data_IF_690442756053
#
_entry.id   IF_690442756053
#
_cell.length_a   1.000
_cell.length_b   1.000
_cell.length_c   1.000
_cell.angle_alpha   90.00
_cell.angle_beta   90.00
_cell.angle_gamma   90.00
#
_symmetry.space_group_name_H-M   'P 1'
#
loop_
_entity.id
_entity.type
_entity.pdbx_description
1 polymer ?
#
# COMPACT_ATOMS: atom_id res chain seq x y z
N UNK A 1 8.64 13.75 14.00
CA UNK A 1 6.92 13.72 13.55
C UNK A 1 6.49 15.14 12.95
N UNK A 2 6.96 16.24 13.30
CA UNK A 2 6.54 17.85 12.44
C UNK A 2 7.29 17.58 10.94
N UNK A 3 8.02 17.42 10.74
CA UNK A 3 8.37 17.10 9.26
C UNK A 3 7.66 16.61 8.89
N UNK A 4 7.16 15.28 8.98
CA UNK A 4 5.55 14.66 7.93
C UNK A 4 4.60 15.31 8.07
N UNK A 5 4.26 16.01 9.08
CA UNK A 5 3.01 17.27 8.97
C UNK A 5 3.32 18.00 8.18
N UNK A 6 4.02 18.63 8.19
CA UNK A 6 4.42 19.79 7.15
C UNK A 6 4.52 19.40 5.91
N UNK A 7 4.93 18.39 5.52
CA UNK A 7 5.02 18.01 3.72
C UNK A 7 3.56 17.55 3.63
N UNK A 8 3.03 16.35 4.48
CA UNK A 8 1.66 16.11 4.34
C UNK A 8 0.64 17.62 4.32
N UNK A 9 0.68 18.64 4.62
CA UNK A 9 0.04 19.54 4.93
C UNK A 9 0.17 20.35 3.04
N UNK A 10 1.57 20.35 2.96
CA UNK A 10 1.45 21.01 1.54
C UNK A 10 1.36 20.11 0.54
N UNK A 11 1.09 18.73 0.71
CA UNK A 11 0.88 17.93 -0.60
C UNK A 11 -1.10 18.05 -0.07
N UNK A 12 -1.65 18.17 0.74
CA UNK A 12 -2.78 18.16 0.84
C UNK A 12 -2.73 19.79 -0.10
N UNK A 13 -2.76 20.76 0.42
CA UNK A 13 -3.08 21.93 -0.32
C UNK A 13 -2.57 22.06 -1.67
N UNK A 14 -1.29 21.03 -2.24
CA UNK A 14 -1.17 21.44 -3.68
C UNK A 14 -2.57 20.07 -4.21
N UNK A 15 -2.61 19.31 -3.62
CA UNK A 15 -3.94 18.22 -4.01
C UNK A 15 -5.50 19.44 -3.86
N UNK A 16 -5.47 19.92 -3.16
CA UNK A 16 -6.67 21.01 -3.25
C UNK A 16 -6.66 21.89 -4.63
N UNK A 17 -5.71 22.49 -4.79
CA UNK A 17 -4.97 23.38 -5.75
C UNK A 17 -5.34 22.67 -7.12
N UNK A 18 -4.86 21.05 -7.26
CA UNK A 18 -5.10 20.45 -8.33
C UNK A 18 -6.35 20.16 -8.53
N UNK A 19 -7.15 19.97 -7.50
CA UNK A 19 -8.51 19.65 -7.67
C UNK A 19 -9.72 20.83 -7.98
N UNK A 20 -9.25 21.78 -7.76
CA UNK A 20 -9.47 23.34 -8.26
C UNK A 20 -9.13 23.61 -9.90
N UNK A 21 -8.20 22.63 -10.14
CA UNK A 21 -7.46 22.88 -11.82
C UNK A 21 -7.73 21.29 -12.46
N UNK A 22 -8.90 20.54 -12.27
CA UNK A 22 -8.97 19.32 -12.47
C UNK A 22 -9.16 19.91 -14.09
N UNK A 23 -9.82 20.55 -14.94
CA UNK A 23 -10.13 20.83 -15.99
C UNK A 23 -9.09 21.24 -16.85
N UNK A 24 -8.05 21.55 -15.98
CA UNK A 24 -6.49 21.77 -17.11
C UNK A 24 -5.50 20.82 -16.81
N UNK A 25 -5.29 20.05 -17.58
CA UNK A 25 -3.72 18.73 -17.44
C UNK A 25 -2.80 19.88 -17.06
N UNK A 26 -2.43 20.75 -17.88
CA UNK A 26 -0.85 20.81 -17.48
C UNK A 26 -0.60 21.40 -16.17
N UNK A 27 -1.39 21.71 -15.30
CA UNK A 27 -1.98 22.65 -14.47
C UNK A 27 -1.85 21.92 -13.34
N UNK A 28 -2.68 20.77 -13.78
CA UNK A 28 -3.30 19.95 -12.54
C UNK A 28 -1.82 18.71 -12.39
N UNK A 29 -1.17 17.84 -14.00
CA UNK A 29 0.41 17.55 -13.44
C UNK A 29 1.29 17.73 -12.60
N UNK A 30 1.23 19.79 -12.88
CA UNK A 30 2.11 20.42 -12.18
C UNK A 30 2.08 19.77 -10.88
N UNK A 31 0.92 20.44 -10.33
CA UNK A 31 0.89 20.30 -8.74
C UNK A 31 1.06 18.79 -8.32
N UNK A 32 0.72 17.90 -9.43
CA UNK A 32 1.18 16.20 -8.71
C UNK A 32 2.14 16.21 -8.60
N UNK A 33 3.04 16.61 -9.66
CA UNK A 33 4.53 16.25 -9.62
C UNK A 33 5.10 17.11 -8.84
N UNK A 34 4.82 18.55 -8.10
CA UNK A 34 4.93 18.79 -6.99
C UNK A 34 4.89 18.33 -5.59
N UNK A 35 3.83 17.29 -5.21
CA UNK A 35 3.72 16.26 -4.24
C UNK A 35 4.58 15.30 -4.42
N UNK A 36 4.66 14.77 -5.95
CA UNK A 36 5.50 13.56 -5.77
C UNK A 36 7.36 14.12 -5.03
N UNK A 37 7.53 15.05 -5.76
CA UNK A 37 9.18 16.30 -5.21
C UNK A 37 9.11 15.82 -4.10
N UNK A 38 8.20 16.59 -3.06
CA UNK A 38 8.11 16.58 -1.80
C UNK A 38 8.03 15.81 -1.09
N UNK A 39 7.29 14.72 -1.31
CA UNK A 39 7.60 13.58 -0.71
C UNK A 39 8.91 12.83 -0.65
N UNK A 40 9.11 12.44 -2.22
CA UNK A 40 10.25 11.50 -2.08
C UNK A 40 11.48 12.49 -1.69
N UNK A 41 11.49 13.96 -1.57
CA UNK A 41 12.63 14.89 -1.26
C UNK A 41 13.11 14.59 0.32
N UNK A 42 11.93 14.19 1.26
CA UNK A 42 11.53 13.82 2.32
C UNK A 42 12.53 12.59 2.58
N UNK A 43 12.08 11.36 1.46
CA UNK A 43 12.18 10.57 1.67
C UNK A 43 13.77 10.29 1.58
N UNK A 44 14.44 10.53 0.40
CA UNK A 44 15.85 10.80 -0.23
C UNK A 44 16.43 11.52 0.98
N UNK A 45 15.97 12.49 1.73
CA UNK A 45 16.73 13.40 2.51
C UNK A 45 17.15 12.99 4.22
N UNK A 46 16.34 11.61 4.58
CA UNK A 46 16.60 11.30 5.26
C UNK A 46 17.62 10.38 5.84
N UNK A 47 17.68 10.12 7.03
CA UNK A 47 19.41 9.35 7.35
C UNK A 47 19.10 7.98 7.10
N UNK A 48 20.01 7.35 7.18
CA UNK A 48 20.35 5.43 6.27
C UNK A 48 19.76 4.70 8.04
N UNK A 49 19.68 5.13 9.09
CA UNK A 49 18.72 4.52 10.35
C UNK A 49 17.33 4.83 10.46
N UNK A 50 16.72 5.39 9.35
CA UNK A 50 14.99 5.56 9.88
C UNK A 50 14.71 4.55 8.70
N UNK A 51 14.00 3.64 9.62
CA UNK A 51 13.33 2.32 9.01
C UNK A 51 14.36 1.38 9.50
N UNK A 52 13.03 0.15 9.48
CA UNK A 52 13.46 -0.81 10.51
C UNK A 52 14.19 -1.77 8.99
N UNK A 53 13.63 -1.63 7.80
CA UNK A 53 14.58 -2.52 6.69
C UNK A 53 15.44 -1.88 5.58
N UNK A 54 15.61 -0.61 6.45
CA UNK A 54 16.88 0.16 5.70
C UNK A 54 17.65 -0.11 5.51
N UNK A 55 18.37 -0.74 6.40
CA UNK A 55 19.60 -1.84 6.76
C UNK A 55 20.08 -2.42 4.83
N UNK A 56 18.95 -2.77 4.85
CA UNK A 56 19.04 -4.03 4.24
C UNK A 56 19.08 -3.39 2.11
N UNK A 57 18.23 -2.16 2.48
CA UNK A 57 18.49 -2.01 1.39
C UNK A 57 19.83 -0.96 1.10
N UNK A 58 20.70 -0.36 2.14
CA UNK A 58 21.56 -0.02 1.64
C UNK A 58 22.78 -1.10 1.87
N UNK A 59 23.12 -2.08 2.55
CA UNK A 59 23.55 -2.80 2.22
C UNK A 59 24.09 -4.20 1.55
N UNK A 60 22.49 -4.21 1.31
CA UNK A 60 22.27 -5.86 0.48
C UNK A 60 21.96 -5.60 -0.72
N UNK A 61 21.28 -4.35 -1.26
CA UNK A 61 20.98 -3.64 -2.27
C UNK A 61 22.13 -2.80 -3.12
N UNK A 62 21.84 -1.70 -2.50
CA UNK A 62 23.15 -0.42 -2.78
C UNK A 62 24.37 -0.28 -2.66
N UNK A 63 24.91 -0.80 -1.52
CA UNK A 63 26.55 -0.83 -1.24
C UNK A 63 26.99 -1.83 -1.38
N UNK A 64 26.35 -2.87 -1.58
CA UNK A 64 27.28 -3.99 -2.59
C UNK A 64 27.12 -4.32 -3.92
N UNK A 65 27.75 -5.05 -4.59
CA UNK A 65 28.29 -5.55 -5.72
C UNK A 65 26.74 -6.58 -6.37
N UNK A 66 25.99 -7.13 -5.16
CA UNK A 66 25.10 -7.78 -5.41
C UNK A 66 23.97 -7.37 -6.55
N UNK A 67 23.78 -6.10 -6.31
CA UNK A 67 23.27 -5.13 -7.67
C UNK A 67 23.53 -5.91 -9.14
N UNK A 68 24.79 -6.18 -9.27
CA UNK A 68 25.64 -6.99 -10.48
C UNK A 68 25.25 -8.75 -10.79
N UNK A 69 24.83 -8.99 -9.49
CA UNK A 69 24.50 -10.82 -9.59
C UNK A 69 23.13 -10.60 -9.83
N UNK A 70 22.40 -11.10 -10.62
CA UNK A 70 21.03 -11.26 -11.03
C UNK A 70 20.74 -11.96 -10.38
N UNK A 71 21.68 -13.34 -10.37
CA UNK A 71 21.34 -14.73 -9.89
C UNK A 71 20.66 -14.50 -8.77
N UNK A 72 20.88 -13.71 -7.49
CA UNK A 72 20.86 -13.62 -5.92
C UNK A 72 18.93 -13.80 -6.03
N UNK A 73 17.87 -14.63 -6.15
CA UNK A 73 16.97 -14.86 -6.08
C UNK A 73 16.29 -14.27 -5.29
N UNK A 74 16.92 -13.70 -3.97
CA UNK A 74 16.31 -13.00 -2.46
C UNK A 74 15.72 -11.80 -3.30
N UNK A 75 16.46 -11.17 -3.84
CA UNK A 75 15.97 -9.30 -4.62
C UNK A 75 14.83 -9.71 -5.32
N UNK A 76 14.12 -8.74 -5.42
CA UNK A 76 12.75 -8.60 -6.46
C UNK A 76 13.65 -7.45 -7.79
N UNK A 77 13.39 -7.98 -9.05
CA UNK A 77 14.41 -7.70 -10.01
C UNK A 77 14.52 -6.06 -10.03
N UNK A 78 13.21 -5.27 -10.18
CA UNK A 78 13.23 -4.17 -10.13
C UNK A 78 13.73 -3.51 -8.79
N UNK A 79 14.01 -3.49 -7.99
CA UNK A 79 14.76 -2.83 -6.65
C UNK A 79 16.25 -2.92 -7.67
N UNK A 80 16.97 -3.81 -7.54
CA UNK A 80 18.01 -4.44 -8.52
C UNK A 80 18.38 -3.09 -9.24
N UNK A 81 17.27 -3.64 -10.48
CA UNK A 81 17.48 -2.77 -11.70
C UNK A 81 17.78 -1.07 -11.58
N UNK A 82 16.48 -0.41 -10.64
CA UNK A 82 16.84 0.75 -9.65
C UNK A 82 18.03 0.87 -9.16
N UNK A 83 18.56 0.05 -8.63
CA UNK A 83 20.12 0.44 -8.43
C UNK A 83 21.52 0.36 -8.96
N UNK A 84 20.69 -0.55 -10.10
CA UNK A 84 22.10 -0.16 -10.92
C UNK A 84 21.93 1.41 -12.43
N UNK A 85 20.54 1.98 -12.03
CA UNK A 85 20.43 2.86 -12.98
C UNK A 85 20.86 3.71 -12.08
N UNK A 86 20.20 3.97 -10.42
CA UNK A 86 21.14 4.93 -9.49
C UNK A 86 22.77 5.14 -9.87
N UNK A 87 23.72 4.05 -9.61
CA UNK A 87 24.56 4.15 -9.59
C UNK A 87 25.22 4.90 -11.51
N UNK A 88 24.46 4.38 -12.54
CA UNK A 88 25.23 5.16 -13.20
C UNK A 88 25.12 6.57 -13.34
N UNK A 89 24.23 7.33 -12.63
CA UNK A 89 24.75 8.89 -12.04
C UNK A 89 25.02 9.32 -11.05
N UNK A 90 24.90 8.12 -9.98
CA UNK A 90 24.97 8.98 -8.17
C UNK A 90 25.48 7.58 -7.29
N UNK A 91 26.39 7.49 -6.62
CA UNK A 91 27.04 6.66 -5.95
C UNK A 91 26.06 7.06 -3.81
N UNK A 92 25.24 8.36 -4.45
CA UNK A 92 24.32 8.45 -3.53
C UNK A 92 23.26 7.78 -3.07
N UNK A 93 23.33 6.97 -1.60
CA UNK A 93 21.93 6.43 -1.42
C UNK A 93 20.30 7.17 -1.35
N UNK A 94 20.89 8.42 -0.86
CA UNK A 94 19.63 9.26 -0.74
C UNK A 94 18.70 9.40 -2.38
N UNK A 95 19.61 9.41 -2.72
CA UNK A 95 19.33 9.54 -4.43
C UNK A 95 18.47 8.11 -4.91
N UNK A 96 19.02 6.95 -4.28
CA UNK A 96 18.14 6.32 -4.71
C UNK A 96 16.86 5.73 -3.79
N UNK A 97 17.19 5.95 -2.48
CA UNK A 97 15.22 6.30 -2.08
C UNK A 97 14.61 7.25 -2.37
N UNK A 98 14.84 8.48 -2.95
CA UNK A 98 14.38 9.55 -3.78
C UNK A 98 13.50 9.00 -4.69
N UNK A 99 14.17 8.18 -5.52
CA UNK A 99 13.43 7.69 -6.54
C UNK A 99 12.78 6.41 -6.55
N UNK A 100 12.70 5.58 -4.89
CA UNK A 100 12.00 4.56 -4.72
C UNK A 100 10.33 5.47 -4.41
N UNK A 101 10.58 6.47 -4.04
CA UNK A 101 9.41 7.19 -2.96
C UNK A 101 8.73 7.74 -4.16
N UNK A 102 9.45 8.10 -5.33
CA UNK A 102 8.87 9.19 -6.40
C UNK A 102 8.24 7.61 -7.60
N UNK A 103 8.72 6.74 -7.65
CA UNK A 103 7.83 5.78 -8.13
C UNK A 103 6.78 5.26 -7.08
N UNK A 104 6.90 5.18 -6.15
CA UNK A 104 5.67 5.09 -5.41
C UNK A 104 4.42 6.21 -5.63
N UNK A 105 4.98 7.17 -4.81
CA UNK A 105 3.70 8.44 -5.50
C UNK A 105 3.34 8.70 -6.53
N UNK A 106 4.22 8.70 -7.25
CA UNK A 106 4.24 8.97 -8.93
C UNK A 106 3.52 7.92 -9.32
N UNK A 107 3.22 6.34 -9.27
CA UNK A 107 1.71 5.06 -9.91
C UNK A 107 0.61 6.04 -8.78
N UNK A 108 0.94 5.87 -7.19
CA UNK A 108 -0.10 6.05 -6.95
C UNK A 108 -1.23 7.51 -7.05
N UNK A 109 0.10 8.65 -7.92
CA UNK A 109 -0.35 9.45 -7.92
C UNK A 109 -1.42 9.32 -9.56
N UNK A 110 -0.61 8.68 -10.74
CA UNK A 110 -1.06 8.22 -11.65
C UNK A 110 -2.38 7.30 -11.46
N UNK A 111 -2.97 6.55 -11.02
CA UNK A 111 -3.52 5.54 -10.67
C UNK A 111 -5.10 6.79 -10.22
N UNK A 112 -4.94 7.55 -9.42
CA UNK A 112 -5.78 8.88 -9.20
C UNK A 112 -5.82 9.69 -10.29
N UNK A 113 -5.38 9.81 -11.03
CA UNK A 113 -5.46 10.53 -12.15
C UNK A 113 -6.29 9.59 -13.38
N UNK A 114 -6.16 8.21 -13.44
CA UNK A 114 -7.00 7.76 -14.20
C UNK A 114 -8.53 7.47 -13.63
N UNK A 115 -8.66 7.90 -12.30
CA UNK A 115 -9.92 8.13 -11.71
C UNK A 115 -10.43 9.31 -11.43
N UNK A 116 -9.76 10.18 -12.05
CA UNK A 116 -10.09 11.26 -11.56
C UNK A 116 -11.15 12.11 -11.52
N UNK A 117 -11.96 11.42 -12.36
CA UNK A 117 -13.47 12.32 -12.65
C UNK A 117 -14.00 11.60 -11.40
N UNK A 118 -13.97 10.39 -10.92
CA UNK A 118 -14.93 10.17 -9.94
C UNK A 118 -13.97 9.74 -8.30
N UNK A 119 -12.91 10.71 -8.56
CA UNK A 119 -12.44 10.55 -6.91
C UNK A 119 -12.19 12.08 -6.86
N UNK A 120 -11.66 11.91 -5.58
CA UNK A 120 -11.17 13.29 -4.64
C UNK A 120 -9.84 13.22 -4.74
N UNK A 121 -9.07 13.77 -5.36
CA UNK A 121 -7.39 13.97 -5.19
C UNK A 121 -6.84 14.61 -3.52
N UNK A 122 -7.92 15.30 -3.02
CA UNK A 122 -7.52 15.85 -1.82
C UNK A 122 -7.90 14.62 -1.34
N UNK A 123 -9.00 13.83 -0.71
CA UNK A 123 -8.84 12.43 -0.24
C UNK A 123 -7.87 11.54 -0.35
N UNK A 124 -7.61 11.43 -1.34
CA UNK A 124 -6.80 10.12 -2.18
C UNK A 124 -5.05 10.80 -1.32
N UNK A 125 -4.55 11.87 -1.46
CA UNK A 125 -3.40 12.43 -1.13
C UNK A 125 -3.75 12.59 0.79
N UNK A 126 -4.63 12.66 1.29
CA UNK A 126 -4.77 12.57 2.64
C UNK A 126 -4.68 11.22 3.05
N UNK A 127 -5.28 10.33 2.86
CA UNK A 127 -5.68 9.00 2.71
C UNK A 127 -3.73 7.95 2.67
N UNK A 128 -3.28 8.41 1.37
CA UNK A 128 -2.31 8.25 0.92
C UNK A 128 -1.07 8.53 2.61
N UNK A 129 -1.23 10.05 2.79
CA UNK A 129 -0.06 10.36 3.69
C UNK A 129 -0.72 10.01 5.08
N UNK A 130 -1.42 9.69 5.95
CA UNK A 130 -2.08 9.12 7.14
C UNK A 130 -1.72 7.52 7.03
N UNK A 131 -2.11 6.88 5.62
CA UNK A 131 -2.07 5.08 5.20
C UNK A 131 -0.91 4.68 5.52
N UNK A 132 -0.48 5.15 4.50
CA UNK A 132 0.47 4.69 3.42
C UNK A 132 1.97 4.87 3.57
N UNK A 133 2.06 6.57 3.49
CA UNK A 133 3.47 7.27 3.24
C UNK A 133 4.45 6.67 4.05
N UNK A 134 4.22 6.39 6.06
CA UNK A 134 5.35 5.82 6.69
C UNK A 134 5.93 4.39 6.53
N UNK A 135 4.93 3.71 5.87
CA UNK A 135 4.96 2.31 5.24
C UNK A 135 5.77 2.13 4.14
N UNK A 136 5.25 3.07 3.22
CA UNK A 136 6.71 3.48 2.02
C UNK A 136 7.97 3.68 2.21
N UNK A 137 7.98 4.46 2.89
CA UNK A 137 10.08 4.47 3.78
C UNK A 137 10.37 3.35 4.20
N UNK A 138 9.43 2.26 4.94
CA UNK A 138 10.35 1.13 5.35
C UNK A 138 10.08 -0.48 4.14
N UNK A 139 9.09 -0.47 4.23
CA UNK A 139 8.81 -1.90 2.79
C UNK A 139 8.41 -1.30 1.70
N UNK A 140 9.61 -0.89 0.89
CA UNK A 140 9.79 -0.53 -0.02
C UNK A 140 9.76 -0.87 -1.43
N UNK A 141 10.05 -2.18 -1.54
CA UNK A 141 9.72 -3.18 -2.45
C UNK A 141 8.41 -3.65 -2.65
N UNK A 142 7.66 -3.87 -1.72
CA UNK A 142 6.00 -3.95 -1.49
C UNK A 142 5.09 -2.61 -2.13
N UNK A 143 5.90 -1.67 -1.26
CA UNK A 143 5.25 -0.33 -1.79
C UNK A 143 5.45 -0.13 -2.92
N UNK A 144 6.13 -0.10 -3.68
CA UNK A 144 6.52 -0.29 -5.00
C UNK A 144 5.19 -1.26 -5.82
N UNK A 145 5.27 -2.35 -5.77
CA UNK A 145 4.09 -3.35 -5.82
C UNK A 145 2.74 -2.84 -5.59
N UNK A 146 2.68 -2.58 -4.83
CA UNK A 146 1.03 -2.07 -4.05
C UNK A 146 0.93 -0.82 -5.30
N UNK A 147 1.78 0.17 -5.20
CA UNK A 147 1.19 1.15 -6.24
C UNK A 147 1.15 1.34 -7.40
N UNK A 148 1.93 0.09 -8.31
CA UNK A 148 1.27 -0.71 -9.42
C UNK A 148 0.13 -1.18 -9.48
N UNK A 149 -0.02 -1.76 -8.38
CA UNK A 149 -1.52 -2.29 -8.16
C UNK A 149 -2.55 -1.38 -8.81
N UNK A 150 -2.41 -0.16 -7.77
CA UNK A 150 -3.43 0.74 -7.32
C UNK A 150 -3.49 1.11 -9.12
N UNK A 151 -2.82 0.92 -10.26
CA UNK A 151 -2.76 1.45 -11.39
C UNK A 151 -3.61 0.09 -12.20
N UNK A 152 -3.41 -0.63 -11.59
CA UNK A 152 -3.96 -2.34 -12.05
C UNK A 152 -5.65 -2.02 -12.07
N UNK A 153 -5.72 -1.84 -10.68
CA UNK A 153 -7.23 -1.91 -10.64
C UNK A 153 -8.29 -0.44 -10.96
N UNK A 154 -7.32 0.22 -11.40
CA UNK A 154 -7.90 1.26 -11.99
C UNK A 154 -7.98 1.48 -13.41
N UNK A 155 -7.22 0.53 -14.54
CA UNK A 155 -7.58 -0.02 -15.38
C UNK A 155 -8.75 -1.29 -15.34
N UNK A 156 -8.76 -1.59 -14.69
CA UNK A 156 -9.52 -2.65 -13.89
C UNK A 156 -11.39 -2.56 -14.12
N UNK A 157 -11.39 -1.19 -13.50
CA UNK A 157 -12.68 -0.16 -13.10
C UNK A 157 -12.64 0.69 -14.98
N UNK A 158 -11.97 0.57 -15.56
CA UNK A 158 -11.69 0.90 -17.00
C UNK A 158 -12.44 0.24 -18.10
N UNK A 159 -12.09 -1.41 -17.63
CA UNK A 159 -12.16 -2.28 -18.35
C UNK A 159 -11.46 -2.43 -19.60
N UNK A 160 -10.06 -1.68 -19.46
CA UNK A 160 -8.41 -1.74 -20.19
C UNK A 160 -8.15 -3.42 -19.75
N UNK A 161 -8.25 -4.02 -19.96
CA UNK A 161 -8.09 -5.46 -19.36
C UNK A 161 -6.46 -6.00 -20.09
N UNK A 162 -5.52 -5.67 -20.82
CA UNK A 162 -4.36 -5.51 -21.18
C UNK A 162 -3.34 -4.83 -20.52
N UNK A 163 -4.19 -3.56 -20.46
CA UNK A 163 -3.14 -2.81 -19.25
C UNK A 163 -3.54 -3.39 -17.86
N UNK A 164 -4.18 -3.95 -17.61
CA UNK A 164 -4.57 -5.02 -16.30
C UNK A 164 -3.22 -5.68 -16.01
N UNK A 165 -3.66 -6.57 -17.28
CA UNK A 165 -1.91 -7.77 -17.21
C UNK A 165 -1.14 -6.88 -16.96
N UNK A 166 -0.81 -6.18 -17.69
CA UNK A 166 1.10 -5.63 -17.78
C UNK A 166 0.95 -5.12 -16.96
N UNK A 167 -0.06 -3.84 -15.84
CA UNK A 167 0.35 -3.62 -14.92
C UNK A 167 0.52 -4.54 -13.58
N UNK A 168 -0.22 -6.20 -13.11
CA UNK A 168 -0.07 -7.03 -12.58
C UNK A 168 1.13 -7.72 -12.91
N UNK A 169 1.91 -7.77 -14.57
CA UNK A 169 3.38 -8.46 -14.39
C UNK A 169 4.68 -7.03 -13.91
N UNK A 170 4.16 -6.01 -13.90
CA UNK A 170 5.27 -5.09 -13.54
C UNK A 170 5.06 -5.22 -11.43
N UNK A 171 3.79 -5.16 -11.01
CA UNK A 171 3.73 -5.37 -9.82
C UNK A 171 4.89 -6.61 -9.28
N UNK A 172 4.45 -7.71 -9.91
CA UNK A 172 5.06 -8.55 -9.73
C UNK A 172 6.41 -8.51 -9.68
N UNK A 173 7.48 -8.17 -10.31
CA UNK A 173 8.33 -7.82 -10.71
C UNK A 173 9.29 -6.92 -9.58
N UNK A 174 7.61 -6.22 -9.04
CA UNK A 174 8.37 -4.99 -7.78
C UNK A 174 8.32 -6.02 -6.50
N UNK A 175 7.64 -6.99 -6.89
CA UNK A 175 7.37 -8.16 -5.18
C UNK A 175 5.94 -8.94 -5.36
N UNK A 176 6.84 -10.42 -5.51
CA UNK A 176 6.26 -11.41 -5.98
C UNK A 176 4.94 -11.28 -5.38
N UNK A 177 4.72 -11.27 -4.03
CA UNK A 177 3.35 -11.10 -3.27
C UNK A 177 1.98 -10.02 -3.75
N UNK A 178 2.28 -9.29 -4.74
CA UNK A 178 1.13 -8.56 -5.71
C UNK A 178 0.58 -9.49 -6.28
N UNK A 179 0.62 -10.68 -6.22
CA UNK A 179 -0.17 -11.91 -6.88
C UNK A 179 -1.35 -11.99 -6.16
N UNK A 180 -1.68 -11.28 -5.19
CA UNK A 180 -2.90 -11.15 -4.22
C UNK A 180 -3.99 -10.29 -4.75
N UNK A 181 -3.44 -9.18 -5.80
CA UNK A 181 -4.20 -8.58 -7.10
C UNK A 181 -5.12 -9.29 -7.67
N UNK A 182 -4.56 -10.28 -7.47
CA UNK A 182 -5.68 -11.22 -8.82
C UNK A 182 -6.83 -11.66 -7.59
N UNK A 183 -7.15 -11.74 -6.70
CA UNK A 183 -8.07 -11.85 -4.79
C UNK A 183 -9.15 -10.39 -5.90
N UNK A 184 -8.97 -9.66 -6.22
CA UNK A 184 -9.84 -8.16 -6.82
C UNK A 184 -9.74 -8.44 -8.31
N UNK A 185 -9.33 -8.95 -9.27
CA UNK A 185 -9.82 -8.99 -10.45
C UNK A 185 -10.55 -10.59 -10.22
N UNK A 186 -10.71 -11.37 -9.49
CA UNK A 186 -11.80 -12.08 -9.07
C UNK A 186 -13.05 -12.00 -8.58
N UNK A 187 -12.73 -10.93 -7.52
CA UNK A 187 -13.79 -10.38 -7.01
C UNK A 187 -14.85 -9.39 -8.00
N UNK A 188 -13.94 -8.86 -8.75
CA UNK A 188 -14.73 -7.53 -9.48
C UNK A 188 -15.69 -8.24 -10.69
N UNK A 189 -14.92 -9.71 -11.34
CA UNK A 189 -16.08 -10.49 -12.35
C UNK A 189 -17.03 -11.39 -11.05
N UNK A 190 -16.70 -11.73 -9.94
CA UNK A 190 -17.75 -12.27 -9.45
C UNK A 190 -18.91 -11.49 -9.46
N UNK A 191 -18.29 -10.08 -9.19
CA UNK A 191 -19.51 -9.21 -9.13
C UNK A 191 -20.45 -8.98 -10.31
N UNK A 192 -19.91 -8.84 -11.17
CA UNK A 192 -20.09 -8.65 -12.94
C UNK A 192 -21.67 -9.76 -12.69
N UNK A 193 -21.11 -10.78 -12.44
CA UNK A 193 -21.46 -12.60 -12.85
C UNK A 193 -22.80 -12.38 -11.66
N UNK A 194 -22.62 -12.34 -10.63
CA UNK A 194 -23.84 -12.84 -9.38
C UNK A 194 -23.95 -11.95 -8.99
N UNK A 195 -23.64 -10.22 -9.14
CA UNK A 195 -24.22 -9.30 -7.91
C UNK A 195 -23.56 -9.18 -7.15
N UNK A 196 -23.48 -7.94 -6.33
CA UNK A 196 -23.20 -7.55 -5.11
C UNK A 196 -23.39 -8.78 -4.11
N UNK A 197 -24.86 -8.46 -3.65
CA UNK A 197 -25.17 -9.55 -2.72
C UNK A 197 -24.66 -11.17 -2.71
N UNK A 198 -24.78 -12.12 -3.66
CA UNK A 198 -23.64 -12.87 -3.69
C UNK A 198 -22.80 -12.58 -3.61
N UNK A 199 -21.99 -12.45 -4.33
CA UNK A 199 -20.71 -12.03 -3.90
C UNK A 199 -20.43 -11.57 -2.58
N UNK A 200 -21.22 -11.18 -1.88
CA UNK A 200 -20.45 -10.23 -0.52
C UNK A 200 -20.66 -11.29 0.58
N UNK A 201 -21.79 -12.22 0.02
CA UNK A 201 -22.15 -13.40 1.08
C UNK A 201 -21.13 -14.53 1.09
N UNK A 202 -20.65 -14.95 -0.23
CA UNK A 202 -19.63 -15.61 -0.71
C UNK A 202 -18.15 -14.86 0.04
N UNK A 203 -17.83 -13.75 -0.22
CA UNK A 203 -16.82 -13.10 0.26
C UNK A 203 -16.69 -13.46 1.91
N UNK A 204 -17.78 -12.73 2.70
CA UNK A 204 -17.79 -13.55 4.29
C UNK A 204 -17.63 -15.29 4.33
N UNK A 205 -18.15 -15.74 3.75
CA UNK A 205 -18.22 -16.73 3.90
C UNK A 205 -16.75 -17.41 3.58
N UNK A 206 -15.96 -16.79 2.89
CA UNK A 206 -14.25 -17.57 2.49
C UNK A 206 -13.87 -16.61 3.87
N UNK A 207 -13.78 -15.78 3.93
CA UNK A 207 -12.60 -14.82 4.80
C UNK A 207 -13.45 -15.39 6.11
N UNK A 208 -14.58 -15.71 6.61
CA UNK A 208 -14.59 -16.84 7.59
C UNK A 208 -13.81 -17.93 7.83
N UNK A 209 -14.13 -19.25 6.59
CA UNK A 209 -12.63 -19.98 6.51
C UNK A 209 -11.97 -19.82 6.98
N UNK A 210 -10.99 -18.53 5.85
CA UNK A 210 -9.51 -18.02 5.65
C UNK A 210 -9.26 -17.50 7.52
N UNK A 211 -10.07 -16.98 8.43
CA UNK A 211 -10.20 -16.99 9.63
C UNK A 211 -9.62 -18.12 10.48
N UNK A 212 -10.65 -19.36 10.19
CA UNK A 212 -10.90 -20.51 10.96
C UNK A 212 -9.46 -21.47 10.82
N UNK A 213 -9.41 -21.79 9.20
CA UNK A 213 -8.32 -22.56 8.62
C UNK A 213 -6.93 -21.86 8.53
N UNK A 214 -6.81 -20.47 8.89
CA UNK A 214 -5.49 -20.26 8.45
C UNK A 214 -4.39 -20.92 9.14
N UNK A 215 -4.79 -20.72 10.27
CA UNK A 215 -3.26 -20.92 11.35
C UNK A 215 -2.87 -22.65 11.03
N UNK A 216 -3.83 -23.36 10.47
CA UNK A 216 -3.27 -24.72 10.26
C UNK A 216 -2.74 -24.67 8.76
N UNK A 217 -3.79 -24.57 7.40
CA UNK A 217 -3.09 -23.70 6.23
C UNK A 217 -1.51 -23.61 6.64
N UNK A 218 -1.68 -22.01 6.90
CA UNK A 218 -0.35 -21.59 6.56
C UNK A 218 0.86 -22.08 7.39
N UNK A 219 0.69 -22.46 8.28
CA UNK A 219 1.89 -23.87 8.78
C UNK A 219 2.17 -25.03 8.05
N UNK A 220 0.90 -26.07 7.63
CA UNK A 220 1.18 -26.50 6.85
C UNK A 220 1.96 -26.34 5.53
N UNK A 221 1.36 -25.39 5.00
CA UNK A 221 2.00 -24.63 3.47
C UNK A 221 3.59 -24.39 3.50
N UNK A 222 3.62 -23.40 5.14
CA UNK A 222 5.25 -22.97 5.50
C UNK A 222 5.76 -24.16 5.21
N UNK A 223 5.54 -24.92 6.48
CA UNK A 223 6.57 -26.23 6.77
C UNK A 223 6.17 -26.99 4.58
N UNK A 224 5.83 -27.76 3.88
CA UNK A 224 5.66 -28.07 2.85
C UNK A 224 6.52 -27.22 2.36
N UNK A 225 6.78 -25.72 1.74
CA UNK A 225 7.31 -24.71 1.01
C UNK A 225 8.45 -25.27 1.77
N UNK A 226 8.96 -24.65 2.39
CA UNK A 226 10.61 -24.89 2.97
C UNK A 226 11.03 -26.51 3.10
N UNK A 227 10.68 -27.74 2.97
CA UNK A 227 11.11 -29.36 2.98
C UNK A 227 11.38 -28.97 1.61
N UNK A 228 10.45 -27.94 0.68
CA UNK A 228 10.69 -28.83 -1.11
C UNK A 228 11.78 -27.69 -1.58
N UNK A 229 12.41 -26.88 -0.58
CA UNK A 229 13.12 -26.11 -1.15
C UNK A 229 12.73 -24.57 -1.80
N UNK A 230 10.68 -24.14 -1.85
CA UNK A 230 10.31 -23.61 -2.65
C UNK A 230 10.40 -22.13 -1.97
N UNK A 231 10.87 -21.99 -0.31
CA UNK A 231 11.03 -20.46 0.60
C UNK A 231 12.48 -20.55 0.57
N UNK A 232 12.86 -19.90 0.50
CA UNK A 232 14.24 -18.95 0.91
C UNK A 232 14.49 -18.92 2.60
N UNK A 233 15.49 -19.60 2.89
CA UNK A 233 15.86 -19.88 3.84
C UNK A 233 16.08 -18.78 5.36
N UNK A 234 15.58 -17.65 5.20
CA UNK A 234 14.96 -16.46 5.52
C UNK A 234 13.72 -16.76 6.22
N UNK A 235 12.75 -17.62 5.62
CA UNK A 235 11.13 -18.02 5.64
C UNK A 235 10.88 -18.89 7.02
N UNK A 236 12.36 -19.54 7.06
CA UNK A 236 12.39 -20.86 8.74
C UNK A 236 12.00 -19.83 9.60
N UNK A 237 11.91 -18.85 10.15
CA UNK A 237 11.92 -17.97 11.39
C UNK A 237 10.13 -17.74 11.61
N UNK A 238 9.40 -17.85 10.37
CA UNK A 238 7.73 -18.38 10.68
C UNK A 238 7.88 -19.57 10.34
N UNK A 239 8.40 -20.55 10.57
CA UNK A 239 8.03 -21.93 10.83
C UNK A 239 8.04 -22.18 12.35
N UNK A 240 8.96 -21.09 12.94
CA UNK A 240 9.61 -21.75 14.32
C UNK A 240 8.68 -21.04 15.29
N UNK A 241 7.73 -20.48 14.97
CA UNK A 241 7.01 -19.58 15.89
C UNK A 241 6.79 -18.87 16.61
N UNK A 242 7.49 -17.67 16.49
CA UNK A 242 7.68 -16.74 17.13
C UNK A 242 5.68 -15.67 16.44
N UNK A 243 5.28 -16.43 17.21
CA UNK A 243 3.73 -15.58 16.69
C UNK A 243 3.37 -13.90 17.63
N UNK A 244 3.63 -12.99 16.34
CA UNK A 244 2.71 -11.95 17.06
C UNK A 244 1.48 -12.06 17.48
N UNK A 245 0.98 -11.12 18.07
CA UNK A 245 -0.47 -11.26 19.33
C UNK A 245 -1.55 -10.73 18.08
N UNK A 246 -2.19 -11.32 18.06
CA UNK A 246 -3.52 -10.57 17.43
C UNK A 246 -3.15 -8.82 17.50
N UNK A 247 -3.43 -7.94 16.33
CA UNK A 247 -3.47 -6.75 16.47
C UNK A 247 -4.86 -6.00 17.04
N UNK A 248 -4.97 -6.55 18.51
CA UNK A 248 -6.46 -5.52 18.44
C UNK A 248 -6.78 -4.15 17.46
N UNK A 249 -5.83 -3.37 17.70
CA UNK A 249 -5.68 -2.35 17.48
C UNK A 249 -5.99 -2.24 15.79
N UNK A 250 -5.45 -3.36 15.05
CA UNK A 250 -6.17 -3.14 13.59
C UNK A 250 -7.42 -3.69 13.70
N UNK A 251 -7.83 -4.70 14.21
CA UNK A 251 -9.58 -5.13 13.82
C UNK A 251 -10.12 -3.93 14.55
N UNK A 252 -10.16 -3.01 15.71
CA UNK A 252 -11.00 -1.67 15.98
C UNK A 252 -10.99 -1.43 14.53
N UNK A 253 -9.50 -0.95 14.30
CA UNK A 253 -9.67 0.20 13.01
C UNK A 253 -10.18 -0.31 11.98
N UNK A 254 -10.38 -2.04 11.28
CA UNK A 254 -11.27 -2.54 10.61
C UNK A 254 -12.58 -2.20 10.57
N UNK A 255 -13.25 -2.26 11.02
CA UNK A 255 -14.20 -2.67 11.79
C UNK A 255 -14.57 -1.03 11.97
N UNK A 256 -14.23 -0.06 12.56
CA UNK A 256 -14.46 1.46 12.63
C UNK A 256 -14.83 2.08 10.86
N UNK A 257 -13.78 1.49 10.15
CA UNK A 257 -14.17 1.68 8.47
C UNK A 257 -14.81 0.52 7.70
N UNK A 258 -15.64 -0.53 8.30
CA UNK A 258 -16.35 -1.20 8.12
C UNK A 258 -17.72 -0.45 8.28
N UNK A 259 -18.12 0.05 9.05
CA UNK A 259 -19.47 0.33 9.65
C UNK A 259 -19.95 1.81 8.12
N UNK A 260 -19.26 2.68 8.31
CA UNK A 260 -19.87 3.28 7.47
C UNK A 260 -19.52 3.58 6.09
N UNK A 261 -18.48 2.51 5.54
CA UNK A 261 -18.84 2.03 3.76
C UNK A 261 -19.81 1.36 3.96
N UNK A 262 -20.43 0.04 4.87
CA UNK A 262 -21.48 -0.71 4.61
C UNK A 262 -22.54 0.22 4.44
N UNK A 263 -22.79 1.11 5.42
CA UNK A 263 -24.25 2.23 5.24
C UNK A 263 -23.99 3.07 3.42
N UNK A 264 -22.79 3.36 3.03
CA UNK A 264 -22.57 3.65 1.92
C UNK A 264 -22.95 2.55 0.78
N UNK A 265 -22.55 1.43 0.72
CA UNK A 265 -22.71 0.34 -0.29
C UNK A 265 -24.42 -0.26 -0.15
N UNK A 266 -24.70 -0.15 0.92
CA UNK A 266 -26.48 -0.45 1.09
C UNK A 266 -27.28 1.11 0.43
N UNK A 267 -26.67 2.15 0.41
CA UNK A 267 -27.36 3.10 -0.29
C UNK A 267 -27.04 3.57 -1.57
N UNK A 268 -25.38 2.97 -1.75
CA UNK A 268 -25.23 2.94 -3.66
C UNK A 268 -24.28 1.81 -3.99
N UNK A 269 -25.29 0.65 -4.32
CA UNK A 269 -24.92 -0.95 -4.57
C UNK A 269 -23.48 -0.75 -6.01
N UNK A 270 -22.64 0.01 -5.56
CA UNK A 270 -21.34 0.24 -6.60
C UNK A 270 -20.40 -1.05 -6.62
N UNK A 271 -19.83 -1.25 -7.66
CA UNK A 271 -18.71 -2.04 -7.74
C UNK A 271 -17.61 -1.80 -7.28
N UNK A 272 -17.22 -0.11 -6.97
CA UNK A 272 -16.39 0.70 -6.05
C UNK A 272 -16.32 0.14 -4.30
N UNK A 273 -17.66 0.45 -4.07
CA UNK A 273 -18.09 0.31 -2.83
C UNK A 273 -17.71 -0.85 -2.24
N UNK A 274 -17.87 -1.96 -3.51
CA UNK A 274 -18.18 -3.19 -3.06
C UNK A 274 -17.23 -4.14 -2.75
N UNK A 275 -15.76 -3.37 -3.35
CA UNK A 275 -13.96 -3.48 -3.39
C UNK A 275 -13.71 -3.38 -1.90
N UNK A 276 -14.19 -2.00 -2.26
CA UNK A 276 -14.18 -1.29 -0.65
C UNK A 276 -14.17 -1.74 0.70
N UNK A 277 -15.31 -2.78 0.45
CA UNK A 277 -16.14 -3.81 1.63
C UNK A 277 -15.06 -5.19 1.65
N UNK A 278 -14.58 -5.64 0.65
CA UNK A 278 -14.06 -6.47 0.49
C UNK A 278 -12.61 -6.54 0.70
N UNK A 279 -11.93 -5.06 0.59
CA UNK A 279 -10.42 -5.06 1.17
C UNK A 279 -10.76 -4.33 2.34
N UNK A 280 -11.75 -4.33 3.25
CA UNK A 280 -11.95 -4.35 4.53
C UNK A 280 -12.40 -5.49 5.62
N UNK A 281 -12.96 -6.32 4.26
CA UNK A 281 -13.31 -7.80 5.25
C UNK A 281 -11.90 -8.43 5.41
N UNK A 282 -11.22 -8.44 3.93
CA UNK A 282 -10.33 -9.40 3.83
C UNK A 282 -8.97 -8.98 5.08
N UNK A 283 -8.76 -7.38 5.43
CA UNK A 283 -8.04 -7.06 6.12
C UNK A 283 -8.55 -7.20 7.47
N UNK A 284 -9.62 -7.35 8.03
CA UNK A 284 -10.15 -7.91 8.94
C UNK A 284 -10.06 -9.35 9.21
N UNK A 285 -9.94 -10.01 8.30
CA UNK A 285 -9.88 -11.36 8.37
C UNK A 285 -8.48 -11.56 8.36
N UNK A 286 -7.54 -10.81 8.25
CA UNK A 286 -6.03 -11.60 8.50
C UNK A 286 -5.74 -10.44 10.41
N UNK A 287 -5.96 -9.44 10.29
CA UNK A 287 -6.06 -9.24 11.77
C UNK A 287 -6.52 -10.08 12.77
N UNK A 288 -7.32 -11.37 12.51
CA UNK A 288 -7.61 -12.38 13.33
C UNK A 288 -6.41 -13.44 13.28
N UNK A 289 -5.78 -13.34 11.89
CA UNK A 289 -5.02 -14.59 11.99
C UNK A 289 -3.53 -14.36 12.92
N UNK A 290 -3.24 -14.75 14.12
CA UNK A 290 -2.48 -14.60 14.85
C UNK A 290 -1.10 -15.33 14.59
N UNK A 291 -1.12 -16.36 13.73
CA UNK A 291 0.09 -17.02 13.48
C UNK A 291 1.18 -16.72 12.45
N UNK A 292 0.38 -15.52 11.30
CA UNK A 292 0.84 -15.17 10.34
C UNK A 292 2.22 -13.86 10.59
N UNK A 293 2.54 -13.22 12.18
CA UNK A 293 3.11 -12.27 12.31
C UNK A 293 3.28 -11.36 11.82
N UNK A 294 4.19 -11.25 10.90
CA UNK A 294 5.00 -10.11 10.46
C UNK A 294 4.96 -10.01 8.77
N UNK A 295 4.47 -11.28 8.26
CA UNK A 295 3.74 -11.80 7.15
C UNK A 295 2.42 -11.23 6.21
N UNK A 296 1.58 -11.39 7.47
CA UNK A 296 -0.10 -11.41 7.81
C UNK A 296 0.18 -9.76 7.60
N UNK A 297 0.62 -8.84 8.57
CA UNK A 297 0.62 -7.53 8.71
C UNK A 297 1.10 -7.00 7.46
N UNK A 298 2.36 -7.57 6.39
CA UNK A 298 2.78 -6.68 5.46
C UNK A 298 1.60 -7.45 4.34
N UNK A 299 0.88 -8.70 4.06
CA UNK A 299 0.23 -9.23 3.61
C UNK A 299 -1.60 -7.95 3.42
N UNK A 300 -1.72 -7.01 4.72
CA UNK A 300 -2.43 -6.81 5.05
C UNK A 300 -2.37 -5.59 4.31
N UNK A 301 -1.71 -4.87 4.14
CA UNK A 301 -1.28 -3.41 3.60
C UNK A 301 -1.49 -3.36 2.35
N UNK A 302 -1.26 -4.45 1.16
CA UNK A 302 -2.04 -4.45 0.00
C UNK A 302 -3.04 -3.96 -0.09
N UNK A 303 -4.14 -4.65 1.12
CA UNK A 303 -5.51 -4.09 0.94
C UNK A 303 -5.78 -2.72 1.56
N UNK A 304 -4.36 -1.77 2.66
CA UNK A 304 -4.83 -0.65 2.81
C UNK A 304 -4.20 0.17 1.28
N UNK A 305 -3.92 -0.43 0.77
CA UNK A 305 -3.56 0.48 -0.27
C UNK A 305 -4.80 0.81 -1.63
N UNK A 306 -5.16 0.13 -1.70
CA UNK A 306 -6.40 -0.62 -2.34
C UNK A 306 -7.78 0.20 -1.99
N UNK A 307 -7.87 0.49 -0.68
CA UNK A 307 -8.62 1.23 0.46
C UNK A 307 -8.16 2.69 0.58
N UNK A 308 -7.33 3.23 0.29
CA UNK A 308 -6.63 4.61 -0.35
C UNK A 308 -7.25 5.02 -1.29
N UNK A 309 -7.52 3.83 -2.35
CA UNK A 309 -7.77 4.49 -3.84
C UNK A 309 -9.47 4.74 -4.09
N UNK A 310 -9.83 3.21 -2.98
CA UNK A 310 -11.56 3.24 -3.14
C UNK A 310 -12.13 4.24 -2.16
N UNK A 311 -11.53 4.38 -0.95
CA UNK A 311 -12.37 5.26 -0.12
C UNK A 311 -12.06 6.86 -0.91
N UNK A 312 -11.35 7.11 -1.49
CA UNK A 312 -11.55 8.37 -2.29
C UNK A 312 -12.11 8.65 -3.19
N UNK A 313 -12.82 7.16 -3.59
CA UNK A 313 -13.65 7.06 -4.69
C UNK A 313 -14.85 7.58 -4.18
N UNK A 314 -15.38 6.36 -3.23
CA UNK A 314 -16.20 5.98 -2.47
C UNK A 314 -17.09 7.10 -1.72
N UNK A 315 -16.10 7.90 -1.03
CA UNK A 315 -16.81 9.60 -0.83
C UNK A 315 -16.60 10.58 -1.52
N UNK A 316 -15.85 10.56 -2.63
CA UNK A 316 -16.16 11.19 -3.51
C UNK A 316 -17.96 11.74 -3.73
N UNK A 317 -18.21 13.10 -3.80
CA UNK A 317 -19.59 13.55 -3.69
C UNK A 317 -20.92 12.53 -2.85
N UNK A 318 -19.98 12.30 -1.47
CA UNK A 318 -20.74 11.35 -0.07
C UNK A 318 -21.13 12.84 0.77
N UNK A 319 -21.89 12.30 1.67
CA UNK A 319 -22.18 13.68 3.00
C UNK A 319 -21.11 14.02 3.79
N UNK A 320 -20.70 15.29 3.94
CA UNK A 320 -19.50 15.73 4.47
C UNK A 320 -19.41 15.34 5.83
N UNK A 321 -20.69 15.09 6.64
CA UNK A 321 -20.12 13.84 7.63
C UNK A 321 -19.41 12.69 7.67
N UNK A 322 -19.90 11.80 6.89
CA UNK A 322 -19.39 10.34 6.31
C UNK A 322 -17.90 10.93 6.18
N UNK A 323 -17.66 11.76 5.04
CA UNK A 323 -16.35 11.97 4.90
C UNK A 323 -15.35 12.46 6.13
N UNK A 324 -15.84 13.09 6.68
CA UNK A 324 -15.18 13.60 7.88
C UNK A 324 -14.88 12.83 8.66
N UNK A 325 -15.51 12.03 9.17
CA UNK A 325 -16.08 9.93 10.06
C UNK A 325 -14.39 9.34 9.38
N UNK A 326 -14.60 9.34 8.10
CA UNK A 326 -13.52 8.15 7.98
C UNK A 326 -11.97 9.22 7.89
N UNK A 327 -11.81 10.22 7.77
CA UNK A 327 -10.88 10.91 8.03
C UNK A 327 -10.51 11.14 9.48
N UNK A 328 -11.15 11.13 10.18
CA UNK A 328 -10.99 11.29 11.95
C UNK A 328 -10.38 9.70 12.11
N UNK A 329 -11.41 8.28 11.59
CA UNK A 329 -10.47 7.11 11.55
C UNK A 329 -8.91 7.05 10.91
N UNK A 330 -8.59 7.61 9.98
CA UNK A 330 -7.48 7.96 9.56
C UNK A 330 -6.05 8.05 10.21
N UNK A 331 -6.83 9.70 10.58
CA UNK A 331 -5.84 10.59 11.98
C UNK A 331 -5.93 9.49 13.25
N UNK A 332 -6.43 9.00 13.30
CA UNK A 332 -6.31 7.92 14.46
C UNK A 332 -5.53 6.44 14.11
N UNK A 333 -5.88 6.37 13.24
CA UNK A 333 -4.96 5.00 12.37
C UNK A 333 -3.29 5.52 12.45
N UNK A 334 -3.42 6.79 12.16
CA UNK A 334 -1.83 7.33 12.02
C UNK A 334 -1.20 7.71 13.50
N UNK A 335 -1.84 8.53 14.37
CA UNK A 335 -1.80 8.70 15.48
C UNK A 335 -1.13 7.21 16.44
N UNK A 336 -2.15 6.13 16.21
CA UNK A 336 -1.96 5.39 16.68
C UNK A 336 -0.48 4.15 16.07
N UNK A 337 -0.44 4.23 15.28
CA UNK A 337 0.34 2.83 14.23
C UNK A 337 1.82 3.83 14.24
N UNK A 338 1.97 5.22 13.93
CA UNK A 338 3.01 5.91 13.57
C UNK A 338 3.81 6.67 15.11
N UNK A 339 2.88 7.56 15.72
CA UNK A 339 3.37 8.47 16.91
C UNK A 339 3.61 7.51 18.12
N UNK A 340 2.30 6.82 18.32
CA UNK A 340 2.12 5.61 20.12
C UNK A 340 3.16 4.77 19.39
N UNK A 341 3.00 3.53 18.67
CA UNK A 341 3.57 2.57 18.35
C UNK A 341 5.02 3.03 17.48
N UNK A 342 5.23 3.96 16.78
CA UNK A 342 6.50 3.88 15.93
C UNK A 342 6.91 2.65 15.22
N UNK A 343 5.26 2.49 14.54
CA UNK A 343 5.29 1.14 13.36
C UNK A 343 6.55 1.50 12.46
N UNK A 344 8.32 0.81 12.24
CA UNK A 344 8.88 0.54 10.81
C UNK A 344 9.67 1.73 11.71
N UNK A 345 9.96 1.87 12.79
CA UNK A 345 10.76 3.38 13.37
C UNK A 345 11.30 4.21 12.65
N UNK A 346 9.96 5.07 11.81
CA UNK A 346 10.00 6.12 10.61
C UNK A 346 10.15 7.53 11.95
N UNK A 347 10.17 7.47 12.98
CA UNK A 347 10.16 8.56 14.28
C UNK A 347 10.70 8.20 15.58
N UNK A 348 11.80 9.38 15.47
CA UNK A 348 12.07 10.64 14.50
C UNK A 348 12.38 10.42 13.64
N UNK A 349 12.14 11.56 13.13
CA UNK A 349 13.21 11.65 11.60
C UNK A 349 14.37 12.82 11.91
N UNK A 350 15.25 12.30 11.28
CA UNK A 350 16.12 12.72 11.30
C UNK A 350 17.08 13.26 9.65
N UNK A 351 17.33 14.14 9.37
CA UNK A 351 18.65 14.71 8.56
C UNK A 351 19.91 14.97 8.86
N UNK A 352 20.85 14.38 7.75
CA UNK A 352 22.23 15.28 7.70
C UNK A 352 22.28 16.75 6.66
N UNK A 353 21.35 16.35 5.82
CA UNK A 353 21.10 17.01 4.82
C UNK A 353 20.34 18.42 5.30
N UNK A 354 19.43 17.87 6.23
CA UNK A 354 18.70 19.05 6.54
C UNK A 354 19.24 19.93 8.20
N UNK A 355 20.06 19.59 8.72
CA UNK A 355 20.59 19.76 10.03
C UNK A 355 19.37 19.77 11.23
N UNK A 356 19.00 18.44 10.78
CA UNK A 356 17.09 18.10 11.80
C UNK A 356 17.79 16.68 12.35
#
# INVERSE_FOLDING_TARGET
>A
MIVYLFVFSISIFFAFLAERRRKNDMIYFLYLIVIVFLNSFIAGARNDNIGTDISFYAYRVFHTDAYLDLEDAEIDLTIVLLAKFVHFFSDTFGVFLFLIEAWIMGFACYAATLMRKKLSIVLFISFFCLMAYNQSLNIMRQSMAMSVMMCMLAYLMRKEYIKVVAFMVVAYFCHSTSVIGLLFIIAYYCVQQFGIKKTFLFVLFMGGILVVSFNILFYNLISIALSNNLLASQYERYAVGDYGETSKTAILICIMYIIPFLIILKNKPKVENFLTIFALVMSLALAYCSLGGEIVSRIRLYFTYVNILFFSISLYRERKCVTWLVLVIAVFNFVISIWISNYGETVPYHSKYLEI
#
